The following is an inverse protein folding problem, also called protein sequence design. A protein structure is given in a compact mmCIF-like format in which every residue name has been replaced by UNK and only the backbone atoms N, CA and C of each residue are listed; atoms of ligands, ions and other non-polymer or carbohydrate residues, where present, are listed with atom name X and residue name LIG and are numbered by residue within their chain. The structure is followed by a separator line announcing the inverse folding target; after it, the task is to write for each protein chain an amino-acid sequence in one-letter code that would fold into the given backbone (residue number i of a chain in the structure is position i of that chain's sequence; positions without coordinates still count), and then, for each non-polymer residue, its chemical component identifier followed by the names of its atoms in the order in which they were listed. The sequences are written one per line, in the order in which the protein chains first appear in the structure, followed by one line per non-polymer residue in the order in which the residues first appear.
data_IF_116951972389
#
_entry.id   IF_116951972389
#
_cell.length_a   1.000
_cell.length_b   1.000
_cell.length_c   1.000
_cell.angle_alpha   90.00
_cell.angle_beta   90.00
_cell.angle_gamma   90.00
#
_symmetry.space_group_name_H-M   'P 1'
#
loop_
_entity.id
_entity.type
_entity.pdbx_description
1 polymer ?
#
# COMPACT_ATOMS: atom_id res chain seq x y z
N UNK A 1 -10.31 -22.70 13.51
CA UNK A 1 -9.48 -22.40 12.40
C UNK A 1 -8.31 -21.92 13.04
N UNK A 2 -6.92 -21.87 13.24
CA UNK A 2 -6.50 -21.07 13.88
C UNK A 2 -5.79 -19.92 12.67
N UNK A 3 -5.68 -19.25 12.33
CA UNK A 3 -5.13 -18.27 11.65
C UNK A 3 -3.76 -17.54 11.70
N UNK A 4 -3.23 -18.42 10.82
CA UNK A 4 -1.55 -17.93 10.84
C UNK A 4 -1.47 -15.99 10.78
N UNK A 5 -1.56 -15.31 11.73
CA UNK A 5 -1.21 -13.99 11.25
C UNK A 5 -0.39 -13.51 10.96
N UNK A 6 0.77 -14.24 10.57
CA UNK A 6 1.99 -13.76 9.96
C UNK A 6 1.67 -14.12 8.33
N UNK A 7 1.13 -15.34 8.25
CA UNK A 7 0.90 -15.32 6.67
C UNK A 7 -0.33 -14.54 5.98
N UNK A 8 -1.57 -14.26 6.82
CA UNK A 8 -2.55 -12.94 6.63
C UNK A 8 -1.89 -11.73 5.93
N UNK A 9 -1.08 -11.46 7.02
CA UNK A 9 0.25 -10.59 6.89
C UNK A 9 0.71 -10.34 5.83
N UNK A 10 1.21 -11.47 5.41
CA UNK A 10 2.22 -11.72 4.20
C UNK A 10 1.25 -11.67 2.70
N UNK A 11 0.08 -12.37 3.01
CA UNK A 11 -0.80 -11.87 1.67
C UNK A 11 -1.18 -10.41 1.42
N UNK A 12 -1.89 -9.73 2.76
CA UNK A 12 -2.27 -8.35 2.42
C UNK A 12 -1.14 -7.04 1.95
N UNK A 13 0.02 -7.83 1.75
CA UNK A 13 1.43 -7.16 1.47
C UNK A 13 1.78 -7.06 0.41
N UNK A 14 1.69 -8.50 0.05
CA UNK A 14 1.92 -8.55 -1.51
C UNK A 14 0.82 -7.93 -2.27
N UNK A 15 -0.67 -8.62 -1.97
CA UNK A 15 -1.86 -7.58 -2.50
C UNK A 15 -1.71 -6.41 -2.34
N UNK A 16 -1.40 -5.58 -1.41
CA UNK A 16 -0.99 -4.03 -1.69
C UNK A 16 -0.21 -3.83 -2.51
N UNK A 17 1.06 -4.50 -2.50
CA UNK A 17 1.99 -4.16 -3.58
C UNK A 17 1.87 -4.27 -4.79
N UNK A 18 0.89 -5.24 -5.43
CA UNK A 18 0.77 -5.43 -6.13
C UNK A 18 0.00 -4.33 -7.06
N UNK A 19 -1.32 -3.67 -5.85
CA UNK A 19 -2.32 -2.83 -6.16
C UNK A 19 -1.32 -1.36 -6.05
N UNK A 20 0.06 -1.44 -5.89
CA UNK A 20 0.56 -0.16 -5.48
C UNK A 20 1.37 0.16 -7.03
N UNK A 21 2.20 -1.37 -7.64
CA UNK A 21 2.09 -1.20 -8.73
C UNK A 21 1.16 -0.72 -9.95
N UNK A 22 0.17 -1.38 -9.44
CA UNK A 22 -1.34 -1.02 -10.78
C UNK A 22 -1.56 0.40 -10.69
N UNK A 23 -1.50 1.30 -9.49
CA UNK A 23 -1.43 2.58 -9.92
C UNK A 23 -0.41 3.19 -10.23
N UNK A 24 0.73 2.74 -9.84
CA UNK A 24 2.00 3.32 -10.68
C UNK A 24 1.82 3.14 -12.57
N UNK A 25 1.47 2.30 -12.78
CA UNK A 25 1.27 2.18 -13.76
C UNK A 25 0.52 2.79 -15.07
N UNK A 26 -0.63 3.05 -14.02
CA UNK A 26 -1.64 4.32 -14.54
C UNK A 26 -1.18 5.79 -14.58
N UNK A 27 -0.05 6.02 -13.84
CA UNK A 27 0.33 7.68 -14.12
C UNK A 27 0.85 8.13 -15.50
N UNK A 28 0.13 9.86 -15.85
CA UNK A 28 0.94 9.59 -16.99
C UNK A 28 2.27 10.05 -17.15
N UNK A 29 3.57 9.56 -16.98
CA UNK A 29 4.46 10.07 -16.71
C UNK A 29 5.35 11.27 -17.83
N UNK A 30 4.29 11.62 -18.52
CA UNK A 30 4.83 12.83 -19.66
C UNK A 30 3.72 14.02 -19.60
N UNK A 31 3.37 13.34 -19.09
CA UNK A 31 2.12 15.29 -17.88
C UNK A 31 2.05 14.78 -16.36
N UNK A 32 2.55 15.04 -15.55
CA UNK A 32 2.51 14.90 -14.16
C UNK A 32 1.20 16.22 -13.79
N UNK A 33 0.40 16.84 -14.43
CA UNK A 33 -0.40 17.94 -14.37
C UNK A 33 -1.35 16.79 -13.16
N UNK A 34 -1.62 17.45 -12.18
CA UNK A 34 -2.46 16.69 -11.34
C UNK A 34 -3.68 16.16 -11.16
N UNK A 35 -4.33 17.32 -12.05
CA UNK A 35 -6.10 16.96 -12.99
C UNK A 35 -5.96 15.62 -13.52
N UNK A 36 -5.26 14.82 -14.05
CA UNK A 36 -5.52 13.77 -14.88
C UNK A 36 -4.42 12.54 -14.47
N UNK A 37 -4.02 12.64 -13.12
CA UNK A 37 -2.91 11.90 -12.36
C UNK A 37 -3.59 11.67 -11.09
N UNK A 38 -4.36 12.47 -10.57
CA UNK A 38 -5.21 12.32 -9.18
C UNK A 38 -5.53 10.93 -8.65
N UNK A 39 -6.23 10.42 -9.18
CA UNK A 39 -6.58 9.02 -8.85
C UNK A 39 -5.48 8.23 -8.56
N UNK A 40 -4.13 7.77 -9.75
CA UNK A 40 -3.28 7.54 -9.45
C UNK A 40 -2.25 7.79 -8.80
N UNK A 41 -2.18 9.00 -8.19
CA UNK A 41 -1.34 9.24 -6.67
C UNK A 41 -2.05 9.13 -5.58
N UNK A 42 -3.82 9.46 -5.55
CA UNK A 42 -4.22 8.68 -3.92
C UNK A 42 -4.19 7.52 -4.30
N UNK A 43 -4.40 6.51 -5.49
CA UNK A 43 -3.90 5.24 -5.11
C UNK A 43 -2.38 4.71 -5.06
N UNK A 44 -1.47 5.22 -5.68
CA UNK A 44 0.17 4.88 -4.92
C UNK A 44 -0.07 5.53 -3.49
N UNK A 45 -0.43 7.11 -3.05
CA UNK A 45 -0.28 7.40 -0.90
C UNK A 45 -1.05 5.98 -0.64
N UNK A 46 -2.38 5.93 -1.31
CA UNK A 46 -3.05 4.85 -0.39
C UNK A 46 -2.30 3.25 0.01
N UNK A 47 -1.85 3.23 -0.88
CA UNK A 47 -1.51 1.95 -1.06
C UNK A 47 0.27 1.84 -0.34
N UNK A 48 0.91 2.92 -0.59
CA UNK A 48 2.13 3.15 0.69
C UNK A 48 1.55 3.05 2.05
N UNK A 49 0.51 3.41 2.65
CA UNK A 49 -0.07 3.88 3.72
C UNK A 49 -0.25 2.70 4.17
N UNK A 50 -1.12 1.86 3.36
CA UNK A 50 -1.31 0.84 3.73
C UNK A 50 -0.42 -0.30 4.15
N UNK A 51 0.58 -0.18 3.07
CA UNK A 51 1.73 -1.22 3.62
C UNK A 51 2.76 -0.73 4.88
N UNK A 52 2.58 0.74 4.95
CA UNK A 52 3.47 1.27 6.25
C UNK A 52 2.30 0.99 7.41
N UNK A 53 1.10 0.89 7.44
CA UNK A 53 0.43 0.53 8.54
C UNK A 53 0.32 -0.40 8.67
N UNK A 54 0.70 -1.92 8.03
CA UNK A 54 1.25 -3.21 7.63
C UNK A 54 2.19 -3.57 8.61
N UNK A 55 2.78 -2.89 8.34
CA UNK A 55 4.53 -3.12 8.86
C UNK A 55 4.64 -1.85 10.37
N UNK A 56 4.13 -1.25 10.53
CA UNK A 56 4.05 -0.44 11.97
C UNK A 56 3.76 -1.48 12.85
N UNK A 57 5.15 -2.40 13.77
CA UNK A 57 4.49 -3.53 14.30
C UNK A 57 4.31 -2.67 15.57
N UNK A 58 2.75 -2.74 15.99
CA UNK A 58 2.64 -2.61 17.79
C UNK A 58 3.74 -2.51 18.62
N UNK A 59 4.81 -1.59 18.90
CA UNK A 59 5.56 -1.84 19.65
C UNK A 59 4.98 -1.84 20.69
N UNK A 60 4.14 -2.45 21.26
CA UNK A 60 4.01 -2.78 22.59
C UNK A 60 5.20 -1.46 23.64
N UNK A 61 4.56 -0.53 24.57
CA UNK A 61 5.22 0.26 25.18
C UNK A 61 5.49 -0.75 26.15
N UNK A 62 6.60 -1.07 26.18
CA UNK A 62 7.87 -2.16 27.44
C UNK A 62 7.37 -1.26 28.95
N UNK A 63 6.75 -1.73 29.49
CA UNK A 63 6.46 -0.92 30.66
C UNK A 63 7.81 -1.20 31.59
#
# INVERSE_FOLDING_TARGET
MKFNAKLVKNIFTVLFAMLLLFWLFQIDWSNLSSKKNSGAFFGVLAGALFIISLQIKNKEPKE
#
